data_IF_267264174925
#
_entry.id   IF_267264174925
#
_cell.length_a   1.000
_cell.length_b   1.000
_cell.length_c   1.000
_cell.angle_alpha   90.00
_cell.angle_beta   90.00
_cell.angle_gamma   90.00
#
_symmetry.space_group_name_H-M   'P 1'
#
loop_
_entity.id
_entity.type
_entity.pdbx_description
1 polymer ?
#
# COMPACT_ATOMS: atom_id res chain seq x y z
N UNK A 1 10.30 -22.45 -5.60
CA UNK A 1 8.70 -22.42 -5.70
C UNK A 1 8.04 -20.98 -5.56
N UNK A 2 7.41 -20.76 -6.16
CA UNK A 2 7.07 -19.31 -6.50
C UNK A 2 5.92 -19.56 -5.41
N UNK A 3 6.68 -18.76 -4.22
CA UNK A 3 5.40 -18.48 -3.00
C UNK A 3 3.93 -17.86 -3.40
N UNK A 4 3.40 -18.21 -3.73
CA UNK A 4 2.07 -17.48 -4.18
C UNK A 4 1.28 -16.54 -3.34
N UNK A 5 1.06 -15.26 -3.40
CA UNK A 5 0.96 -14.34 -2.59
C UNK A 5 -0.60 -14.27 -2.79
N UNK A 6 -1.32 -14.19 -1.18
CA UNK A 6 -2.42 -14.74 -1.34
C UNK A 6 -3.18 -13.08 -1.08
N UNK A 7 -4.21 -12.83 -1.94
CA UNK A 7 -4.79 -11.58 -1.86
C UNK A 7 -6.07 -11.31 -0.94
N UNK A 8 -6.16 -12.77 -0.45
CA UNK A 8 -6.87 -12.23 1.06
C UNK A 8 -6.09 -12.80 2.27
N UNK A 9 -4.93 -12.15 2.53
CA UNK A 9 -4.31 -12.47 3.21
C UNK A 9 -4.23 -12.80 4.76
N UNK A 10 -3.82 -13.88 5.60
CA UNK A 10 -4.29 -14.53 6.83
C UNK A 10 -3.36 -14.16 8.10
N UNK A 11 -3.19 -13.35 8.81
CA UNK A 11 -2.05 -13.54 9.85
C UNK A 11 -1.25 -12.28 9.75
N UNK A 12 0.02 -12.07 10.50
CA UNK A 12 0.80 -10.93 9.84
C UNK A 12 2.21 -11.37 8.81
N UNK A 13 2.38 -12.57 8.68
CA UNK A 13 3.42 -12.93 7.90
C UNK A 13 2.58 -12.84 6.31
N UNK A 14 1.57 -13.27 5.85
CA UNK A 14 0.35 -12.82 4.52
C UNK A 14 0.36 -11.45 4.40
N UNK A 15 -0.08 -10.83 5.47
CA UNK A 15 -0.14 -9.10 5.23
C UNK A 15 0.92 -8.50 4.93
N UNK A 16 2.25 -9.19 5.43
CA UNK A 16 3.67 -8.21 5.19
C UNK A 16 4.33 -8.51 3.72
N UNK A 17 3.81 -10.24 3.20
CA UNK A 17 3.78 -10.64 1.98
C UNK A 17 3.38 -9.64 0.66
N UNK A 18 1.98 -9.74 1.13
CA UNK A 18 1.07 -8.61 0.46
C UNK A 18 1.21 -7.51 0.58
N UNK A 19 1.35 -6.70 1.69
CA UNK A 19 1.88 -5.27 1.49
C UNK A 19 3.58 -5.19 0.90
N UNK A 20 4.69 -5.91 1.03
CA UNK A 20 5.74 -5.78 -0.17
C UNK A 20 5.74 -5.61 -1.29
N UNK A 21 4.85 -6.93 -1.36
CA UNK A 21 4.38 -7.33 -3.18
C UNK A 21 3.42 -5.93 -3.71
N UNK A 22 2.65 -5.04 -2.91
CA UNK A 22 2.15 -4.07 -3.60
C UNK A 22 3.20 -2.66 -3.45
N UNK A 23 4.08 -2.82 -2.55
CA UNK A 23 4.71 -1.77 -2.77
C UNK A 23 5.91 -1.81 -3.44
N UNK A 24 6.58 -3.27 -3.67
CA UNK A 24 7.43 -3.74 -5.00
C UNK A 24 6.67 -3.13 -6.33
N UNK A 25 5.41 -3.74 -6.41
CA UNK A 25 4.91 -3.85 -7.79
C UNK A 25 4.55 -2.39 -8.35
N UNK A 26 4.11 -1.62 -7.35
CA UNK A 26 3.76 0.02 -7.29
C UNK A 26 4.98 0.96 -7.80
N UNK A 27 6.10 1.01 -6.99
CA UNK A 27 7.15 1.49 -7.32
C UNK A 27 7.59 1.31 -8.39
N UNK A 28 7.72 0.20 -9.12
CA UNK A 28 8.10 -0.28 -9.88
C UNK A 28 7.83 0.00 -11.68
N UNK A 29 6.40 0.52 -11.18
CA UNK A 29 5.67 0.99 -12.39
C UNK A 29 5.81 2.40 -13.20
N UNK A 30 5.93 2.46 -14.55
CA UNK A 30 6.84 3.25 -15.33
C UNK A 30 6.21 4.64 -14.63
N UNK A 31 5.00 5.19 -14.44
CA UNK A 31 4.24 6.38 -13.94
C UNK A 31 4.44 6.60 -12.85
N UNK A 32 4.99 5.23 -11.65
CA UNK A 32 5.70 6.02 -10.31
C UNK A 32 7.12 6.34 -10.63
N UNK A 33 8.09 5.44 -11.33
CA UNK A 33 9.38 5.51 -11.66
C UNK A 33 9.28 7.25 -12.23
N UNK A 34 8.82 7.78 -13.22
CA UNK A 34 8.79 9.07 -13.13
C UNK A 34 8.98 10.24 -12.28
N UNK A 35 8.20 9.99 -11.45
CA UNK A 35 7.30 10.96 -10.32
C UNK A 35 8.68 11.11 -9.30
N UNK A 36 9.56 9.32 -9.20
CA UNK A 36 10.33 9.63 -8.12
C UNK A 36 11.80 10.17 -8.20
N UNK A 37 11.47 10.14 -9.73
CA UNK A 37 13.19 11.00 -10.51
C UNK A 37 13.24 12.51 -9.75
N UNK A 38 12.24 13.20 -9.55
CA UNK A 38 11.94 14.63 -8.47
C UNK A 38 12.88 13.83 -7.20
N UNK A 39 14.38 14.62 -6.95
CA UNK A 39 14.52 14.57 -5.66
C UNK A 39 13.52 15.07 -4.48
N UNK A 40 13.02 16.15 -4.86
CA UNK A 40 12.23 16.92 -3.72
C UNK A 40 10.76 16.05 -3.02
N UNK A 41 10.23 15.49 -4.15
CA UNK A 41 9.07 14.53 -3.95
C UNK A 41 9.25 13.30 -3.67
N UNK A 42 10.81 12.82 -3.78
CA UNK A 42 10.76 11.57 -3.87
C UNK A 42 10.41 10.77 -2.42
N UNK A 43 10.79 11.79 -1.13
CA UNK A 43 10.61 10.84 -0.28
C UNK A 43 9.04 11.04 0.21
N UNK A 44 8.43 11.95 0.15
CA UNK A 44 6.87 11.91 -0.09
C UNK A 44 6.13 11.13 -0.72
N UNK A 45 6.92 10.59 -1.89
CA UNK A 45 6.50 9.57 -2.67
C UNK A 45 6.48 7.75 -1.87
N UNK A 46 7.52 7.97 -1.32
CA UNK A 46 8.31 6.47 -0.94
C UNK A 46 7.05 6.59 0.04
N UNK A 47 7.07 7.54 1.38
CA UNK A 47 6.00 7.52 2.53
C UNK A 47 4.90 6.78 2.19
N UNK A 48 4.27 7.42 1.12
CA UNK A 48 2.90 7.92 1.00
C UNK A 48 2.64 6.66 -0.18
N UNK A 49 3.40 5.70 -0.17
CA UNK A 49 3.14 4.24 -1.49
C UNK A 49 3.37 3.12 -0.26
N UNK A 50 4.66 3.34 0.98
CA UNK A 50 4.86 2.64 2.01
C UNK A 50 2.93 2.24 2.97
N UNK A 51 2.36 3.92 2.87
CA UNK A 51 1.66 3.91 3.79
C UNK A 51 0.51 2.67 2.84
N UNK A 52 0.18 3.30 1.56
CA UNK A 52 -1.11 2.82 1.21
C UNK A 52 -1.34 1.68 0.78
N UNK A 53 0.17 0.89 0.47
CA UNK A 53 0.37 -0.95 0.33
C UNK A 53 0.24 -1.18 1.64
N UNK A 54 0.81 -0.84 2.55
CA UNK A 54 0.42 -1.19 4.24
C UNK A 54 -1.12 -1.36 4.54
N UNK A 55 -2.04 -0.46 4.28
CA UNK A 55 -3.19 -0.03 4.71
C UNK A 55 -3.97 -0.89 3.36
N UNK A 56 -3.96 -1.27 2.43
CA UNK A 56 -4.42 -2.15 1.33
C UNK A 56 -4.19 -3.10 1.78
N UNK A 57 -3.13 -3.78 2.04
CA UNK A 57 -2.67 -5.22 2.51
C UNK A 57 -3.60 -5.94 3.82
N UNK A 58 -3.98 -5.03 4.97
CA UNK A 58 -4.32 -5.18 6.22
C UNK A 58 -6.02 -4.93 5.54
N UNK A 59 -6.68 -3.77 4.81
CA UNK A 59 -7.86 -4.15 4.09
C UNK A 59 -8.39 -5.22 4.00
N UNK A 60 -7.08 -6.04 3.10
CA UNK A 60 -7.49 -7.48 2.20
C UNK A 60 -7.42 -8.35 3.26
N UNK A 61 -6.92 -8.18 4.72
CA UNK A 61 -7.04 -8.99 5.68
C UNK A 61 -8.52 -8.87 6.63
N UNK A 62 -9.21 -7.94 6.38
CA UNK A 62 -10.41 -7.47 6.89
C UNK A 62 -10.56 -6.67 8.07
N UNK A 63 -9.27 -6.32 8.45
CA UNK A 63 -9.38 -5.28 9.12
C UNK A 63 -9.69 -4.06 9.22
N UNK A 64 -10.69 -3.37 9.90
CA UNK A 64 -11.23 -2.13 10.56
C UNK A 64 -10.22 -0.57 10.39
N UNK A 65 -10.53 0.40 9.78
CA UNK A 65 -9.84 1.51 9.47
C UNK A 65 -9.03 1.56 11.11
N UNK A 66 -9.62 1.92 12.15
CA UNK A 66 -9.50 1.69 13.50
C UNK A 66 -8.21 0.76 14.05
N UNK A 67 -8.31 -0.14 13.05
CA UNK A 67 -6.92 -1.39 13.46
C UNK A 67 -5.89 -0.79 12.55
N UNK A 68 -6.49 -0.71 11.23
CA UNK A 68 -5.14 -0.69 10.21
C UNK A 68 -4.67 0.44 10.51
N UNK A 69 -4.90 2.04 11.11
CA UNK A 69 -4.52 3.09 11.39
C UNK A 69 -3.80 2.52 13.42
N UNK A 70 -4.10 1.47 13.95
CA UNK A 70 -3.53 1.69 15.34
C UNK A 70 -1.54 0.65 14.78
N UNK A 71 -2.24 -0.38 14.12
CA UNK A 71 -1.32 -1.46 13.24
C UNK A 71 0.30 -0.09 12.80
N UNK A 72 -0.29 0.19 12.00
CA UNK A 72 0.72 1.40 10.90
C UNK A 72 0.99 2.64 11.37
N UNK A 73 0.76 2.53 12.78
CA UNK A 73 1.45 4.46 13.43
C UNK A 73 1.00 5.26 12.98
N UNK A 74 -1.17 5.37 11.94
CA UNK A 74 -1.14 6.53 11.20
C UNK A 74 -2.24 6.63 11.82
N UNK A 75 -2.80 8.49 11.44
CA UNK A 75 -4.19 8.54 11.73
C UNK A 75 -5.27 7.79 10.88
N UNK A 76 -6.71 7.40 11.70
CA UNK A 76 -7.62 7.05 10.50
C UNK A 76 -8.09 8.15 9.10
N UNK A 77 -7.55 8.84 9.38
CA UNK A 77 -7.88 9.67 8.21
C UNK A 77 -7.27 9.52 7.05
N UNK A 78 -5.99 9.04 7.36
CA UNK A 78 -4.71 9.25 6.62
C UNK A 78 -5.15 7.62 5.72
N UNK A 79 -4.85 7.08 6.77
CA UNK A 79 -5.56 5.36 6.56
C UNK A 79 -6.87 5.61 5.34
N UNK A 80 -8.02 5.97 5.61
CA UNK A 80 -8.91 5.87 4.67
C UNK A 80 -8.80 6.86 3.40
N UNK A 81 -8.49 7.95 3.45
CA UNK A 81 -7.62 8.93 2.15
C UNK A 81 -7.05 7.87 1.11
N UNK A 82 -6.21 6.96 1.65
CA UNK A 82 -5.64 5.73 0.66
C UNK A 82 -6.46 4.88 0.61
N UNK A 83 -7.04 4.19 1.57
CA UNK A 83 -8.05 3.02 0.85
C UNK A 83 -9.27 3.32 -0.14
N UNK A 84 -9.97 4.74 0.02
CA UNK A 84 -11.17 5.23 -0.51
C UNK A 84 -10.35 5.87 -1.86
N UNK A 85 -9.22 5.75 -2.32
CA UNK A 85 -8.23 6.03 -3.73
C UNK A 85 -8.42 7.88 -4.00
N UNK A 86 -8.18 8.54 -2.97
CA UNK A 86 -8.44 10.00 -2.27
C UNK A 86 -6.93 10.79 -2.68
N UNK A 87 -5.92 9.60 -2.41
CA UNK A 87 -4.34 9.89 -2.82
C UNK A 87 -4.19 9.22 -4.08
N UNK A 88 -2.91 10.00 -4.55
CA UNK A 88 -2.68 9.27 -5.95
C UNK A 88 -2.15 7.77 -5.25
N UNK A 89 -1.19 7.40 -4.34
CA UNK A 89 -0.26 6.63 -4.27
C UNK A 89 -1.80 5.42 -3.79
N UNK A 90 -2.67 5.69 -3.08
CA UNK A 90 -3.59 4.68 -2.84
C UNK A 90 -4.28 4.06 -4.31
N UNK A 91 -4.95 5.20 -5.27
CA UNK A 91 -5.51 4.77 -6.51
C UNK A 91 -4.09 3.86 -7.29
N UNK A 92 -3.17 4.14 -7.46
CA UNK A 92 -1.93 3.68 -7.65
C UNK A 92 -1.52 2.37 -7.47
N UNK A 93 -1.60 1.91 -5.91
CA UNK A 93 -1.56 1.01 -5.30
C UNK A 93 -2.63 -0.08 -5.50
N UNK A 94 -3.96 0.20 -5.82
CA UNK A 94 -5.22 -0.44 -5.73
C UNK A 94 -5.05 -0.83 -7.45
N UNK A 95 -4.74 -0.37 -8.66
CA UNK A 95 -4.54 -0.77 -9.88
C UNK A 95 -3.20 -1.21 -9.51
N UNK A 96 -2.49 -1.41 -8.87
CA UNK A 96 -1.32 -3.05 -8.95
C UNK A 96 -2.02 -4.09 -8.42
N UNK A 97 -2.72 -4.41 -7.30
CA UNK A 97 -3.57 -4.95 -6.58
C UNK A 97 -4.81 -5.29 -8.03
N UNK A 98 -5.12 -5.27 -8.73
CA UNK A 98 -6.41 -5.56 -9.79
C UNK A 98 -5.68 -6.23 -11.12
N UNK A 99 -4.32 -6.00 -11.04
CA UNK A 99 -3.86 -6.48 -12.11
C UNK A 99 -3.29 -8.06 -12.09
#
# INVERSE_FOLDING_TARGET
MSEEISLSPLGKEQINKLEAALLIGTIFRSDVLEELKDPSERLTWVDSLAVAAAAIARERARMTVSQIAEDIGRSEVAVRNHLTGKTKAGQLTRQTLER
#
